data_IF_716470008571
#
_entry.id   IF_716470008571
#
_cell.length_a   1.000
_cell.length_b   1.000
_cell.length_c   1.000
_cell.angle_alpha   90.00
_cell.angle_beta   90.00
_cell.angle_gamma   90.00
#
_symmetry.space_group_name_H-M   'P 1'
#
loop_
_entity.id
_entity.type
_entity.pdbx_description
1 polymer ?
#
# COMPACT_ATOMS: atom_id res chain seq x y z
N UNK A 1 -30.17 -5.99 -19.38
CA UNK A 1 -31.49 -7.07 -19.53
C UNK A 1 -30.74 -8.55 -19.96
N UNK A 2 -31.38 -9.67 -20.65
CA UNK A 2 -30.32 -10.73 -20.67
C UNK A 2 -29.61 -10.69 -21.81
N UNK A 3 -29.57 -9.88 -22.33
CA UNK A 3 -29.27 -9.70 -23.96
C UNK A 3 -27.42 -9.02 -23.16
N UNK A 4 -27.64 -8.08 -22.61
CA UNK A 4 -26.47 -7.23 -21.84
C UNK A 4 -25.48 -8.38 -21.03
N UNK A 5 -26.28 -8.84 -20.17
CA UNK A 5 -26.07 -10.25 -19.32
C UNK A 5 -24.76 -11.28 -20.24
N UNK A 6 -25.24 -11.36 -21.48
CA UNK A 6 -24.93 -12.54 -22.61
C UNK A 6 -23.81 -11.98 -23.31
N UNK A 7 -23.85 -10.71 -23.75
CA UNK A 7 -22.95 -9.65 -24.62
C UNK A 7 -22.00 -9.18 -23.55
N UNK A 8 -21.68 -9.38 -22.37
CA UNK A 8 -21.21 -8.51 -21.17
C UNK A 8 -20.14 -10.55 -20.71
N UNK A 9 -21.52 -11.79 -20.37
CA UNK A 9 -20.54 -12.47 -20.26
C UNK A 9 -20.01 -13.64 -21.79
N UNK A 10 -20.57 -13.62 -22.56
CA UNK A 10 -19.69 -14.33 -23.86
C UNK A 10 -18.34 -14.21 -24.25
N UNK A 11 -17.60 -12.90 -24.32
CA UNK A 11 -16.69 -12.43 -24.80
C UNK A 11 -15.59 -13.03 -23.59
N UNK A 12 -15.74 -13.01 -22.50
CA UNK A 12 -14.59 -13.30 -21.64
C UNK A 12 -14.85 -15.04 -21.63
N UNK A 13 -15.80 -15.96 -22.13
CA UNK A 13 -15.78 -17.22 -21.90
C UNK A 13 -15.37 -18.02 -23.38
N UNK A 14 -15.57 -16.61 -24.43
CA UNK A 14 -14.73 -16.96 -25.56
C UNK A 14 -12.96 -16.87 -25.45
N UNK A 15 -12.83 -15.97 -24.62
CA UNK A 15 -11.18 -15.80 -24.40
C UNK A 15 -10.53 -16.98 -23.57
N UNK A 16 -11.43 -17.64 -22.46
CA UNK A 16 -10.77 -19.02 -21.76
C UNK A 16 -11.04 -19.89 -22.62
N UNK A 17 -11.51 -19.73 -24.02
CA UNK A 17 -11.58 -21.10 -24.39
C UNK A 17 -10.13 -21.23 -25.74
N UNK A 18 -9.25 -20.07 -25.38
CA UNK A 18 -8.16 -19.98 -26.73
C UNK A 18 -7.18 -19.94 -25.89
N UNK A 19 -6.41 -21.49 -25.85
CA UNK A 19 -4.72 -21.78 -25.18
C UNK A 19 -4.19 -21.50 -25.44
N UNK A 20 -4.42 -20.37 -27.00
CA UNK A 20 -3.03 -19.59 -27.54
C UNK A 20 -3.21 -18.18 -27.13
N UNK A 21 -4.25 -17.74 -26.47
CA UNK A 21 -4.21 -16.47 -25.21
C UNK A 21 -3.32 -16.65 -24.44
N UNK A 22 -4.22 -17.94 -24.03
CA UNK A 22 -3.48 -18.35 -22.64
C UNK A 22 -1.76 -18.22 -22.39
N UNK A 23 -1.39 -19.00 -22.97
CA UNK A 23 -0.14 -19.28 -23.35
C UNK A 23 0.73 -17.95 -23.96
N UNK A 24 0.34 -16.90 -24.66
CA UNK A 24 0.91 -15.30 -24.63
C UNK A 24 0.51 -14.90 -23.73
N UNK A 25 -0.25 -15.10 -22.73
CA UNK A 25 -0.20 -14.30 -21.37
C UNK A 25 0.54 -14.88 -20.45
N UNK A 26 0.66 -16.33 -20.38
CA UNK A 26 1.88 -16.50 -19.87
C UNK A 26 3.30 -16.51 -20.03
N UNK A 27 3.77 -16.05 -21.17
CA UNK A 27 5.18 -15.69 -21.89
C UNK A 27 5.15 -14.20 -21.53
N UNK A 28 4.29 -13.51 -21.82
CA UNK A 28 4.44 -11.80 -21.22
C UNK A 28 4.51 -12.16 -19.78
N UNK A 29 3.74 -12.73 -18.97
CA UNK A 29 3.98 -12.85 -17.55
C UNK A 29 5.70 -13.25 -16.84
N UNK A 30 5.93 -14.39 -17.70
CA UNK A 30 7.17 -15.11 -17.48
C UNK A 30 8.07 -13.78 -17.31
N UNK A 31 8.17 -12.98 -18.99
CA UNK A 31 9.10 -12.11 -19.18
C UNK A 31 8.94 -10.89 -18.18
N UNK A 32 7.87 -10.22 -17.96
CA UNK A 32 7.48 -9.49 -16.76
C UNK A 32 8.60 -9.78 -15.57
N UNK A 33 8.28 -11.18 -15.17
CA UNK A 33 8.64 -11.36 -13.86
C UNK A 33 10.33 -11.50 -13.45
N UNK A 34 10.31 -12.05 -14.52
CA UNK A 34 11.74 -12.44 -14.60
C UNK A 34 12.61 -11.21 -14.67
N UNK A 35 12.19 -10.25 -14.81
CA UNK A 35 12.59 -8.68 -15.26
C UNK A 35 12.83 -7.96 -13.61
N UNK A 36 12.22 -8.62 -12.48
CA UNK A 36 11.94 -8.07 -11.55
C UNK A 36 12.37 -8.77 -9.99
N UNK A 37 13.43 -8.07 -9.82
CA UNK A 37 14.18 -8.97 -8.89
C UNK A 37 13.36 -8.70 -7.52
N UNK A 38 12.65 -8.30 -7.22
CA UNK A 38 11.56 -8.55 -5.71
C UNK A 38 10.25 -10.01 -5.78
N UNK A 39 10.56 -10.70 -7.08
CA UNK A 39 9.96 -11.59 -7.63
C UNK A 39 10.87 -12.91 -8.23
N UNK A 40 12.08 -12.59 -8.67
CA UNK A 40 12.79 -13.69 -9.36
C UNK A 40 13.21 -14.85 -8.57
N UNK A 41 13.45 -14.66 -7.28
CA UNK A 41 13.03 -15.97 -5.91
C UNK A 41 12.50 -16.59 -5.23
N UNK A 42 11.06 -15.93 -5.49
CA UNK A 42 10.06 -16.69 -5.04
C UNK A 42 9.10 -17.12 -5.68
N UNK A 43 8.71 -16.45 -6.63
CA UNK A 43 7.84 -17.16 -8.38
C UNK A 43 8.07 -17.92 -8.95
N UNK A 44 7.71 -19.04 -9.87
CA UNK A 44 8.11 -19.85 -10.66
C UNK A 44 7.27 -19.74 -12.11
N UNK A 45 7.56 -19.36 -13.21
CA UNK A 45 6.64 -19.40 -14.51
C UNK A 45 6.85 -20.83 -15.06
N UNK A 46 6.01 -21.80 -15.40
CA UNK A 46 6.66 -23.24 -16.18
C UNK A 46 6.55 -22.15 -17.85
N UNK A 47 7.67 -22.98 -18.13
CA UNK A 47 7.73 -22.52 -19.53
C UNK A 47 6.46 -22.70 -20.60
N UNK A 48 6.18 -22.37 -21.59
CA UNK A 48 5.28 -23.10 -22.30
C UNK A 48 5.96 -23.77 -23.48
N UNK A 49 5.48 -24.58 -23.94
CA UNK A 49 6.16 -25.78 -25.18
C UNK A 49 5.54 -26.05 -26.13
N UNK A 50 4.12 -25.66 -25.95
CA UNK A 50 3.15 -25.78 -27.50
C UNK A 50 2.13 -25.01 -26.86
N UNK A 51 1.31 -24.66 -27.90
CA UNK A 51 0.09 -24.40 -27.55
C UNK A 51 -0.72 -24.14 -29.38
N UNK A 52 -2.07 -24.41 -28.94
CA UNK A 52 -2.63 -24.51 -30.24
C UNK A 52 -4.13 -24.05 -29.27
N UNK A 53 -5.62 -23.73 -29.96
CA UNK A 53 -6.47 -23.46 -29.22
C UNK A 53 -6.85 -24.37 -28.21
N UNK A 54 -6.85 -25.31 -28.54
CA UNK A 54 -7.35 -26.62 -27.88
C UNK A 54 -6.72 -27.45 -27.01
N UNK A 55 -5.07 -26.73 -27.24
CA UNK A 55 -4.05 -27.74 -26.08
C UNK A 55 -3.01 -26.80 -25.74
N UNK A 56 -2.47 -26.35 -24.68
CA UNK A 56 -1.68 -25.82 -23.68
C UNK A 56 -0.32 -27.07 -23.64
N UNK A 57 0.03 -26.95 -23.74
CA UNK A 57 1.35 -27.91 -23.42
C UNK A 57 2.78 -27.05 -22.59
N UNK A 58 3.04 -27.50 -21.59
CA UNK A 58 3.73 -26.58 -20.08
C UNK A 58 4.90 -27.33 -19.34
N UNK A 59 5.85 -26.70 -19.00
CA UNK A 59 6.84 -27.54 -18.52
C UNK A 59 6.01 -27.62 -17.10
N UNK A 60 6.19 -29.32 -16.51
CA UNK A 60 5.70 -30.02 -15.19
C UNK A 60 6.64 -29.21 -14.24
N UNK A 61 5.76 -28.91 -13.37
CA UNK A 61 6.03 -28.29 -11.76
C UNK A 61 6.33 -29.32 -10.93
N UNK A 62 7.00 -29.86 -10.28
CA UNK A 62 7.78 -30.85 -9.76
C UNK A 62 7.07 -30.66 -7.67
N UNK A 63 5.94 -29.86 -7.75
CA UNK A 63 5.77 -29.14 -6.10
C UNK A 63 3.73 -29.99 -6.08
N UNK A 64 3.70 -29.41 -4.93
CA UNK A 64 2.32 -29.54 -4.38
C UNK A 64 1.52 -28.72 -4.62
N UNK A 65 -0.33 -28.83 -5.21
CA UNK A 65 -0.91 -27.53 -5.60
C UNK A 65 -1.33 -27.20 -4.15
N UNK A 66 -1.36 -25.75 -3.96
CA UNK A 66 -2.05 -25.27 -2.63
C UNK A 66 -3.13 -25.86 -1.76
N UNK A 67 -4.20 -26.12 -2.50
CA UNK A 67 -5.53 -27.32 -2.50
C UNK A 67 -4.82 -28.65 -2.09
N UNK A 68 -3.63 -29.81 -1.83
CA UNK A 68 -3.62 -30.60 -1.23
C UNK A 68 -3.55 -30.52 -0.03
N UNK A 69 -3.76 -31.68 0.80
CA UNK A 69 -3.93 -31.80 2.27
C UNK A 69 -2.34 -31.57 2.37
N UNK A 70 -1.82 -31.00 3.47
CA UNK A 70 -0.90 -30.55 3.95
C UNK A 70 0.34 -30.04 3.40
N UNK A 71 -0.18 -29.23 1.92
CA UNK A 71 0.86 -28.69 1.29
C UNK A 71 1.52 -27.67 1.64
N UNK A 72 0.59 -26.61 2.85
CA UNK A 72 1.80 -25.52 3.27
C UNK A 72 1.07 -25.49 5.08
N UNK A 73 0.70 -26.78 5.65
CA UNK A 73 0.63 -27.10 6.86
C UNK A 73 1.63 -26.48 7.66
N UNK A 74 3.11 -26.63 7.56
CA UNK A 74 3.83 -25.75 8.55
C UNK A 74 4.41 -24.32 7.95
N UNK A 75 3.83 -23.90 6.72
CA UNK A 75 4.65 -22.56 6.40
C UNK A 75 3.41 -22.14 5.80
N UNK A 76 2.26 -21.65 6.06
CA UNK A 76 0.94 -21.35 5.48
C UNK A 76 1.48 -19.75 5.66
N UNK A 77 1.52 -19.16 6.29
CA UNK A 77 1.79 -17.83 6.25
C UNK A 77 3.15 -17.12 5.23
N UNK A 78 4.18 -17.90 5.44
CA UNK A 78 5.31 -17.98 4.51
C UNK A 78 4.84 -17.89 2.82
N UNK A 79 3.97 -18.92 2.54
CA UNK A 79 2.98 -18.88 1.29
C UNK A 79 2.10 -17.84 0.99
N UNK A 80 1.41 -17.56 1.79
CA UNK A 80 1.05 -16.44 2.46
C UNK A 80 1.35 -14.96 1.92
N UNK A 81 2.58 -14.52 2.78
CA UNK A 81 3.58 -13.52 2.41
C UNK A 81 4.11 -13.84 0.81
N UNK A 82 4.23 -14.97 0.42
CA UNK A 82 4.82 -14.99 -0.73
C UNK A 82 4.11 -14.71 -1.59
N UNK A 83 2.80 -15.12 -1.77
CA UNK A 83 1.71 -14.83 -2.36
C UNK A 83 1.11 -13.50 -3.18
N UNK A 84 1.21 -13.04 -1.63
CA UNK A 84 1.04 -11.93 -1.17
C UNK A 84 1.90 -10.64 -2.22
N UNK A 85 3.33 -10.60 -1.90
CA UNK A 85 4.38 -10.11 -2.42
C UNK A 85 4.19 -10.42 -4.05
N UNK A 86 4.43 -11.34 -4.38
CA UNK A 86 3.48 -11.44 -5.70
C UNK A 86 2.92 -10.79 -6.69
N UNK A 87 1.81 -10.59 -5.44
CA UNK A 87 0.81 -9.88 -6.77
C UNK A 87 0.82 -8.16 -6.49
N UNK A 88 1.90 -8.01 -5.06
CA UNK A 88 1.94 -6.34 -5.31
C UNK A 88 2.95 -6.26 -6.32
N UNK A 89 4.31 -7.15 -6.65
CA UNK A 89 4.42 -7.08 -7.79
C UNK A 89 3.61 -6.93 -8.74
N UNK A 90 2.86 -7.61 -9.32
CA UNK A 90 1.68 -7.35 -10.23
C UNK A 90 1.10 -6.16 -10.46
N UNK A 91 0.91 -5.55 -9.36
CA UNK A 91 0.05 -4.68 -9.68
C UNK A 91 0.23 -3.44 -9.66
N UNK A 92 1.80 -3.25 -8.81
CA UNK A 92 1.95 -1.79 -8.45
C UNK A 92 3.43 -1.76 -9.78
N UNK A 93 4.13 -2.79 -10.02
CA UNK A 93 5.48 -2.75 -10.65
C UNK A 93 5.40 -3.19 -12.33
N UNK A 94 4.99 -4.08 -12.38
CA UNK A 94 4.57 -4.60 -13.73
C UNK A 94 3.19 -3.69 -14.17
N UNK A 95 2.19 -4.28 -13.45
CA UNK A 95 0.77 -3.33 -14.62
C UNK A 95 -0.14 -4.72 -14.85
N UNK A 96 0.60 -5.66 -14.24
CA UNK A 96 0.28 -7.45 -15.30
C UNK A 96 -0.01 -8.35 -14.50
N UNK A 97 -1.71 -8.22 -14.10
CA UNK A 97 -1.92 -8.89 -12.74
C UNK A 97 -3.02 -10.29 -13.04
N UNK A 98 -2.34 -11.00 -12.31
CA UNK A 98 -3.48 -12.53 -12.84
C UNK A 98 -4.47 -12.30 -11.58
N UNK A 99 -5.70 -12.33 -12.24
CA UNK A 99 -7.25 -12.32 -11.86
C UNK A 99 -7.37 -13.63 -10.81
N UNK A 100 -7.26 -14.57 -11.10
CA UNK A 100 -7.92 -15.24 -10.42
C UNK A 100 -6.77 -16.31 -9.13
N UNK A 101 -6.16 -15.93 -7.93
CA UNK A 101 -5.66 -15.83 -7.03
C UNK A 101 -6.40 -17.18 -6.52
N UNK A 102 -7.10 -18.56 -7.17
CA UNK A 102 -7.57 -19.86 -6.54
C UNK A 102 -6.61 -20.68 -6.17
N UNK A 103 -6.22 -21.04 -5.06
CA UNK A 103 -4.91 -21.90 -4.37
C UNK A 103 -4.86 -23.17 -5.44
N UNK A 104 -5.77 -23.30 -6.44
CA UNK A 104 -5.58 -24.69 -7.32
C UNK A 104 -4.53 -24.30 -8.15
N UNK A 105 -4.18 -22.52 -8.76
CA UNK A 105 -3.63 -22.35 -9.55
C UNK A 105 -2.25 -22.10 -9.13
N UNK A 106 -1.95 -22.50 -7.81
CA UNK A 106 -0.56 -22.69 -7.43
C UNK A 106 0.19 -23.68 -6.92
N UNK A 107 1.86 -24.12 -7.15
CA UNK A 107 2.29 -25.35 -6.67
C UNK A 107 3.00 -24.62 -5.92
N UNK A 108 3.10 -25.16 -4.55
CA UNK A 108 4.04 -25.21 -3.49
C UNK A 108 5.31 -25.84 -4.28
N UNK A 109 6.41 -25.22 -4.58
CA UNK A 109 7.91 -26.04 -5.09
C UNK A 109 9.17 -26.39 -3.56
N UNK A 110 9.62 -27.86 -4.07
CA UNK A 110 10.64 -28.31 -2.75
C UNK A 110 11.47 -27.02 -2.50
N UNK A 111 11.83 -26.22 -3.60
CA UNK A 111 12.34 -25.19 -2.85
C UNK A 111 11.71 -24.05 -2.24
N UNK A 112 10.28 -24.05 -1.83
CA UNK A 112 9.77 -23.26 -1.62
C UNK A 112 9.24 -22.02 -1.85
N UNK A 113 9.84 -21.82 -3.54
CA UNK A 113 9.03 -21.14 -4.22
C UNK A 113 7.96 -21.51 -5.19
N UNK A 114 6.78 -20.47 -4.97
CA UNK A 114 5.60 -20.73 -5.80
C UNK A 114 5.68 -20.88 -7.42
N UNK A 115 4.83 -21.88 -7.84
CA UNK A 115 4.49 -22.01 -9.03
C UNK A 115 3.13 -21.37 -9.59
N UNK A 116 3.20 -20.59 -10.78
CA UNK A 116 1.61 -20.60 -11.38
C UNK A 116 1.41 -21.03 -12.56
N UNK A 117 0.48 -22.06 -12.51
CA UNK A 117 0.01 -22.48 -13.50
C UNK A 117 -1.03 -22.31 -14.59
N UNK A 118 -1.83 -20.98 -14.11
CA UNK A 118 -3.26 -20.46 -15.22
C UNK A 118 -2.72 -19.08 -15.55
N UNK A 119 -2.91 -18.75 -16.53
CA UNK A 119 -2.64 -17.49 -17.28
C UNK A 119 -3.96 -17.04 -17.48
N UNK A 120 -5.52 -17.36 -18.10
CA UNK A 120 -6.50 -17.46 -18.43
C UNK A 120 -6.90 -15.93 -18.24
N UNK A 121 -6.95 -15.56 -16.96
CA UNK A 121 -7.48 -14.50 -16.19
C UNK A 121 -6.44 -13.89 -15.99
N UNK A 122 -6.01 -12.88 -16.94
CA UNK A 122 -4.98 -11.50 -16.84
C UNK A 122 -5.41 -10.13 -17.19
N UNK A 123 -4.94 -9.59 -16.26
CA UNK A 123 -5.52 -7.97 -16.63
C UNK A 123 -4.51 -6.83 -16.24
N UNK A 124 -4.47 -5.97 -17.43
CA UNK A 124 -3.39 -4.82 -17.42
C UNK A 124 -3.89 -4.07 -16.73
N UNK A 125 -3.01 -3.11 -16.47
CA UNK A 125 -3.20 -1.61 -15.52
C UNK A 125 -1.87 -0.65 -15.71
N UNK A 126 -2.52 0.26 -16.39
CA UNK A 126 -1.48 1.33 -16.77
C UNK A 126 -0.58 2.25 -16.05
N UNK A 127 0.49 2.54 -16.58
CA UNK A 127 1.24 3.53 -15.42
C UNK A 127 0.83 4.40 -14.87
N UNK A 128 -0.29 4.52 -15.54
CA UNK A 128 -0.78 6.26 -14.95
C UNK A 128 -2.25 5.34 -13.67
N UNK A 129 -2.69 4.72 -14.17
CA UNK A 129 -3.56 3.65 -13.22
C UNK A 129 -2.67 3.33 -11.76
N UNK A 130 -1.41 2.73 -11.81
CA UNK A 130 -0.57 2.59 -11.16
C UNK A 130 -0.58 3.19 -9.96
N UNK A 131 -0.08 4.42 -10.40
CA UNK A 131 -0.03 5.52 -9.45
C UNK A 131 -1.03 6.20 -9.00
N UNK A 132 -2.24 5.76 -9.54
CA UNK A 132 -3.63 6.45 -9.21
C UNK A 132 -4.14 5.61 -8.17
N UNK A 133 -3.54 4.27 -8.30
CA UNK A 133 -4.05 3.07 -7.14
C UNK A 133 -3.06 3.90 -5.76
N UNK A 134 -1.85 4.01 -5.71
CA UNK A 134 -1.37 4.51 -4.85
C UNK A 134 -1.58 5.68 -3.95
N UNK A 135 -1.77 6.75 -4.60
CA UNK A 135 -2.28 8.15 -4.39
C UNK A 135 -3.84 7.90 -3.67
N UNK A 136 -4.74 6.80 -4.20
CA UNK A 136 -5.97 6.41 -3.81
C UNK A 136 -5.58 6.06 -2.08
N UNK A 137 -5.03 4.85 -2.03
CA UNK A 137 -4.73 4.69 -1.27
C UNK A 137 -3.95 5.49 -0.07
N UNK A 138 -3.35 6.44 0.01
CA UNK A 138 -2.57 6.97 0.09
C UNK A 138 -3.65 8.19 0.74
N UNK A 139 -4.48 8.63 0.09
CA UNK A 139 -5.69 9.80 0.30
C UNK A 139 -6.44 9.40 1.06
N UNK A 140 -6.77 8.28 1.07
CA UNK A 140 -7.95 7.37 1.94
C UNK A 140 -7.52 7.16 3.19
N UNK A 141 -6.08 7.10 3.72
CA UNK A 141 -5.51 7.02 4.81
C UNK A 141 -5.02 8.26 5.27
N UNK A 142 -4.99 9.15 4.78
CA UNK A 142 -4.62 10.82 5.23
C UNK A 142 -6.06 11.48 5.46
N UNK A 143 -7.20 10.72 5.12
CA UNK A 143 -8.53 11.80 5.02
C UNK A 143 -8.87 12.57 3.99
N UNK A 144 -7.80 12.81 2.84
CA UNK A 144 -7.51 13.81 2.20
C UNK A 144 -9.17 13.11 0.84
N UNK A 145 -10.13 13.27 1.29
CA UNK A 145 -11.15 12.79 0.66
C UNK A 145 -11.71 13.78 -0.99
N UNK A 146 -10.91 14.91 -0.48
CA UNK A 146 -11.45 15.83 -1.96
C UNK A 146 -10.56 15.23 -3.31
N UNK A 147 -9.57 14.43 -2.90
CA UNK A 147 -8.44 14.22 -3.83
C UNK A 147 -8.91 12.82 -4.17
N UNK A 148 -9.30 11.66 -2.98
CA UNK A 148 -9.63 10.52 -3.54
C UNK A 148 -11.37 10.67 -4.51
N UNK A 149 -11.70 12.08 -5.05
CA UNK A 149 -12.35 12.02 -6.19
C UNK A 149 -12.07 11.92 -7.35
N UNK A 150 -10.58 12.55 -7.39
CA UNK A 150 -9.94 12.75 -8.50
C UNK A 150 -8.90 11.86 -9.06
N UNK A 151 -8.99 10.82 -7.70
CA UNK A 151 -8.28 9.55 -8.11
C UNK A 151 -9.31 8.25 -8.45
N UNK A 152 -10.40 8.49 -8.16
CA UNK A 152 -11.93 7.59 -8.48
C UNK A 152 -11.61 7.91 -10.04
N UNK A 153 -11.71 9.12 -10.21
CA UNK A 153 -11.86 9.52 -11.93
C UNK A 153 -10.71 8.95 -13.05
N UNK A 154 -9.61 9.41 -12.13
CA UNK A 154 -8.24 8.68 -12.92
C UNK A 154 -8.54 7.02 -12.95
N UNK A 155 -9.21 6.45 -11.64
CA UNK A 155 -9.11 4.88 -11.80
C UNK A 155 -10.33 4.81 -13.07
N UNK A 156 -10.63 5.76 -13.35
CA UNK A 156 -11.87 5.53 -14.66
C UNK A 156 -13.47 4.98 -13.74
N UNK A 157 -13.35 4.91 -12.41
CA UNK A 157 -14.41 4.77 -11.68
C UNK A 157 -15.84 5.97 -11.67
N UNK A 158 -15.30 7.25 -12.05
CA UNK A 158 -16.05 8.41 -12.07
C UNK A 158 -15.63 8.74 -13.46
N UNK A 159 -17.00 9.56 -13.87
CA UNK A 159 -16.73 10.22 -15.49
C UNK A 159 -15.81 11.33 -14.94
N UNK A 160 -15.41 11.88 -16.36
CA UNK A 160 -14.57 12.93 -16.19
C UNK A 160 -15.21 14.25 -16.05
N UNK A 161 -14.39 15.25 -15.63
CA UNK A 161 -14.86 16.86 -15.47
C UNK A 161 -15.93 16.32 -13.90
N UNK A 162 -16.34 15.57 -13.51
CA UNK A 162 -17.00 15.39 -12.15
C UNK A 162 -16.01 16.18 -10.65
N UNK A 163 -14.88 15.89 -10.91
CA UNK A 163 -13.88 15.95 -9.92
C UNK A 163 -13.53 17.52 -9.97
N UNK A 164 -13.78 18.70 -11.14
CA UNK A 164 -13.41 19.85 -11.69
C UNK A 164 -14.99 20.89 -11.08
N UNK A 165 -16.18 19.97 -11.03
CA UNK A 165 -17.39 20.76 -10.71
C UNK A 165 -17.69 20.83 -9.20
N UNK A 166 -17.26 21.93 -8.81
CA UNK A 166 -17.85 22.79 -7.29
C UNK A 166 -18.56 21.79 -6.85
N UNK A 167 -20.13 22.22 -7.36
CA UNK A 167 -21.21 21.70 -6.84
C UNK A 167 -20.89 19.91 -6.92
N UNK A 168 -20.76 18.89 -7.45
CA UNK A 168 -20.78 18.08 -7.78
C UNK A 168 -19.83 17.37 -6.84
N UNK A 169 -18.98 18.10 -6.21
CA UNK A 169 -17.74 18.06 -5.22
C UNK A 169 -18.65 18.17 -4.17
N UNK A 170 -19.32 19.14 -3.65
CA UNK A 170 -20.04 19.52 -2.31
C UNK A 170 -20.79 18.35 -2.04
N UNK A 171 -21.19 17.15 -2.98
CA UNK A 171 -22.49 16.45 -3.05
C UNK A 171 -21.77 15.03 -2.40
N UNK A 172 -20.68 14.92 -3.85
CA UNK A 172 -20.24 13.74 -3.49
C UNK A 172 -18.70 13.13 -2.31
N UNK A 173 -17.93 14.17 -2.43
CA UNK A 173 -16.89 14.16 -1.47
C UNK A 173 -16.88 14.02 -0.02
N UNK A 174 -18.41 14.92 0.56
CA UNK A 174 -18.81 14.55 2.22
C UNK A 174 -19.44 12.59 2.10
N UNK A 175 -20.45 12.13 1.09
CA UNK A 175 -20.52 10.60 0.97
C UNK A 175 -19.70 9.74 0.67
N UNK A 176 -18.42 10.36 0.05
CA UNK A 176 -17.44 9.40 -0.08
C UNK A 176 -16.60 9.52 1.13
N UNK A 177 -16.33 10.51 2.03
CA UNK A 177 -15.37 10.56 3.42
C UNK A 177 -16.31 9.50 4.56
N UNK A 178 -17.76 9.69 4.37
CA UNK A 178 -18.63 8.92 5.39
C UNK A 178 -18.41 7.69 4.47
N UNK A 179 -18.80 6.85 3.57
CA UNK A 179 -18.58 5.50 3.17
C UNK A 179 -17.47 5.08 3.54
N UNK A 180 -16.09 5.35 3.12
CA UNK A 180 -14.81 5.18 3.11
C UNK A 180 -14.04 5.28 4.67
N UNK A 181 -14.72 5.64 5.93
CA UNK A 181 -14.58 6.24 6.98
C UNK A 181 -15.34 4.70 7.54
N UNK A 182 -16.47 4.20 7.22
CA UNK A 182 -16.95 2.96 7.44
C UNK A 182 -16.22 1.92 6.95
N UNK A 183 -15.97 1.70 5.74
CA UNK A 183 -15.03 0.42 5.24
C UNK A 183 -14.10 0.55 5.84
N UNK A 184 -13.10 1.70 5.69
CA UNK A 184 -11.68 1.28 6.49
C UNK A 184 -11.32 1.52 8.15
N UNK A 185 -12.62 1.61 8.45
CA UNK A 185 -12.54 1.36 10.03
C UNK A 185 -12.46 -0.33 10.30
N UNK A 186 -10.95 -0.36 10.72
CA UNK A 186 -10.69 -1.68 11.67
C UNK A 186 -11.52 -2.32 12.69
N UNK A 187 -13.10 -2.51 11.92
CA UNK A 187 -14.17 -3.11 12.60
C UNK A 187 -14.74 -4.24 11.75
N UNK A 188 -15.27 -5.41 12.31
CA UNK A 188 -15.87 -6.42 11.69
C UNK A 188 -16.68 -6.17 10.82
N UNK A 189 -17.66 -6.94 9.07
CA UNK A 189 -18.39 -6.29 8.25
C UNK A 189 -19.46 -6.25 8.91
N UNK A 190 -20.02 -6.98 10.08
CA UNK A 190 -21.19 -7.20 11.07
C UNK A 190 -21.67 -5.71 11.31
N UNK A 191 -20.33 -5.03 12.17
CA UNK A 191 -20.86 -3.57 12.88
C UNK A 191 -20.52 -2.64 11.33
N UNK A 192 -19.66 -2.86 10.59
CA UNK A 192 -19.91 -1.73 9.61
C UNK A 192 -21.26 -1.58 8.29
N UNK A 193 -21.57 -2.95 8.57
CA UNK A 193 -23.09 -3.14 8.36
C UNK A 193 -24.06 -2.23 8.89
N UNK A 194 -23.88 -3.03 10.47
CA UNK A 194 -25.00 -1.94 11.17
C UNK A 194 -24.71 -0.36 11.19
N UNK A 195 -23.73 0.18 11.13
CA UNK A 195 -23.42 1.41 11.02
C UNK A 195 -23.95 1.95 9.27
N UNK A 196 -23.78 1.84 8.00
CA UNK A 196 -24.71 1.89 7.19
C UNK A 196 -26.05 1.84 7.41
N UNK A 197 -26.57 0.98 8.14
CA UNK A 197 -28.29 0.73 8.18
C UNK A 197 -28.47 2.06 9.17
N UNK A 198 -27.84 2.52 10.34
CA UNK A 198 -28.11 3.42 11.13
C UNK A 198 -28.00 4.68 10.49
N UNK A 199 -27.02 4.93 9.63
CA UNK A 199 -26.65 6.00 8.71
C UNK A 199 -27.89 6.62 7.65
N UNK A 200 -28.62 4.88 6.79
CA UNK A 200 -29.39 5.52 6.09
C UNK A 200 -30.81 5.91 6.74
N UNK A 201 -31.11 5.22 8.37
CA UNK A 201 -32.53 5.38 8.63
C UNK A 201 -32.62 6.70 9.36
N UNK A 202 -31.31 7.38 9.55
CA UNK A 202 -30.95 9.08 10.20
C UNK A 202 -31.01 9.87 9.23
N UNK A 203 -31.11 9.34 8.02
CA UNK A 203 -31.53 10.27 6.41
C UNK A 203 -32.06 10.29 5.68
N UNK A 204 -33.08 9.00 6.04
CA UNK A 204 -34.66 9.07 5.64
C UNK A 204 -35.40 9.08 6.94
N UNK A 205 -35.02 9.49 8.26
CA UNK A 205 -36.21 9.94 9.12
C UNK A 205 -36.26 12.01 9.09
N UNK A 206 -34.63 12.23 8.80
CA UNK A 206 -34.59 13.78 8.71
C UNK A 206 -35.04 14.24 6.68
N UNK A 207 -35.37 13.32 5.76
CA UNK A 207 -35.64 13.55 4.55
C UNK A 207 -34.74 14.21 3.61
N UNK A 208 -33.27 14.24 4.39
CA UNK A 208 -32.32 14.32 3.36
C UNK A 208 -31.89 13.33 2.31
N UNK A 209 -32.38 12.07 2.74
CA UNK A 209 -32.10 11.09 1.31
C UNK A 209 -33.00 11.19 0.15
N UNK A 210 -34.17 11.96 0.16
CA UNK A 210 -34.81 12.10 -1.00
C UNK A 210 -33.93 13.41 -1.72
N UNK A 211 -33.75 14.47 -0.98
CA UNK A 211 -32.65 15.75 -1.50
C UNK A 211 -31.53 14.68 -2.20
N UNK A 212 -30.67 13.82 -1.25
CA UNK A 212 -29.67 13.67 -1.98
C UNK A 212 -29.41 12.44 -3.00
N UNK A 213 -30.51 12.25 -3.21
CA UNK A 213 -31.38 10.62 -4.46
C UNK A 213 -31.60 11.92 -5.39
N UNK A 214 -32.24 13.07 -5.50
CA UNK A 214 -32.30 13.92 -5.99
C UNK A 214 -30.68 14.71 -6.89
N UNK A 215 -30.19 14.89 -6.26
CA UNK A 215 -28.78 15.42 -6.51
C UNK A 215 -28.12 14.79 -7.30
N UNK A 216 -28.21 13.84 -6.60
CA UNK A 216 -27.07 12.09 -6.96
C UNK A 216 -27.97 12.15 -8.44
N UNK A 217 -28.89 11.58 -8.85
CA UNK A 217 -29.79 11.91 -10.28
C UNK A 217 -29.24 12.86 -11.22
N UNK A 218 -29.17 13.94 -10.45
CA UNK A 218 -28.98 15.22 -11.57
C UNK A 218 -27.67 14.93 -11.65
N UNK A 219 -26.29 15.00 -10.70
CA UNK A 219 -25.07 14.67 -11.32
C UNK A 219 -24.68 13.64 -12.38
N UNK A 220 -25.74 12.17 -11.98
CA UNK A 220 -25.90 11.33 -12.79
C UNK A 220 -26.26 11.03 -14.21
N UNK A 221 -27.24 12.10 -14.28
CA UNK A 221 -27.86 13.38 -15.53
C UNK A 221 -27.07 13.91 -16.36
N UNK A 222 -26.10 14.14 -15.57
CA UNK A 222 -24.78 15.34 -16.48
C UNK A 222 -23.33 14.78 -16.89
N UNK A 223 -23.10 14.41 -15.65
CA UNK A 223 -21.52 13.39 -16.29
C UNK A 223 -21.72 12.10 -16.51
N UNK A 224 -23.04 11.11 -16.28
CA UNK A 224 -23.02 9.76 -16.30
C UNK A 224 -22.71 9.13 -14.63
N UNK A 225 -23.06 7.85 -14.67
CA UNK A 225 -22.95 6.86 -13.55
C UNK A 225 -21.80 6.71 -13.45
N UNK A 226 -21.35 5.87 -11.84
CA UNK A 226 -20.51 4.98 -11.54
C UNK A 226 -20.25 4.02 -12.22
N UNK A 227 -18.97 3.39 -12.42
CA UNK A 227 -18.65 2.26 -13.51
C UNK A 227 -17.97 1.59 -13.03
N UNK A 228 -18.33 0.19 -12.67
CA UNK A 228 -16.95 -0.73 -12.31
C UNK A 228 -16.15 -1.02 -13.17
N UNK A 229 -14.87 -0.77 -13.74
CA UNK A 229 -13.35 -0.91 -14.63
C UNK A 229 -13.52 -2.37 -14.82
N UNK A 230 -13.73 -3.35 -16.07
CA UNK A 230 -13.13 -4.36 -16.37
C UNK A 230 -12.02 -4.48 -15.25
N UNK A 231 -10.64 -4.25 -15.82
CA UNK A 231 -9.62 -4.19 -14.76
C UNK A 231 -10.11 -4.21 -13.31
N UNK A 232 -10.75 -3.25 -12.45
CA UNK A 232 -11.01 -2.59 -11.50
C UNK A 232 -11.60 -4.13 -10.89
N UNK A 233 -12.33 -5.05 -12.05
CA UNK A 233 -13.37 -6.46 -11.15
C UNK A 233 -12.15 -7.23 -10.82
N UNK A 234 -11.30 -7.64 -12.05
CA UNK A 234 -10.48 -8.48 -11.63
C UNK A 234 -8.85 -8.40 -10.12
N UNK A 235 -9.01 -7.06 -9.97
CA UNK A 235 -8.34 -6.37 -9.06
C UNK A 235 -8.89 -6.74 -7.54
N UNK A 236 -10.32 -6.33 -7.66
CA UNK A 236 -11.01 -6.49 -6.50
C UNK A 236 -11.27 -8.25 -5.98
N UNK A 237 -11.56 -9.19 -7.38
CA UNK A 237 -11.34 -10.55 -7.37
C UNK A 237 -10.45 -11.13 -6.54
N UNK A 238 -9.24 -11.06 -7.58
CA UNK A 238 -8.01 -11.42 -6.56
C UNK A 238 -7.16 -10.87 -5.60
N UNK A 239 -7.38 -9.34 -4.70
CA UNK A 239 -7.50 -9.00 -3.40
C UNK A 239 -8.80 -9.78 -2.44
N UNK A 240 -9.95 -10.00 -2.63
CA UNK A 240 -10.90 -11.03 -2.02
C UNK A 240 -10.38 -12.29 -1.72
N UNK A 241 -9.72 -12.98 -2.90
CA UNK A 241 -9.69 -14.20 -2.81
C UNK A 241 -8.12 -14.30 -2.01
N UNK A 242 -7.57 -13.30 -2.15
CA UNK A 242 -5.98 -13.52 -1.37
C UNK A 242 -6.34 -12.86 -0.02
N UNK A 243 -7.01 -12.28 0.80
CA UNK A 243 -8.05 -11.97 1.78
C UNK A 243 -8.46 -13.14 2.59
N UNK A 244 -9.13 -14.08 1.77
CA UNK A 244 -9.46 -15.68 2.45
C UNK A 244 -8.66 -16.28 2.46
N UNK A 245 -7.50 -16.46 1.79
CA UNK A 245 -6.39 -17.44 1.83
C UNK A 245 -5.77 -16.89 3.20
N UNK A 246 -5.76 -15.68 3.01
CA UNK A 246 -4.70 -15.05 4.46
C UNK A 246 -5.78 -15.30 5.52
N UNK A 247 -7.09 -15.02 5.86
CA UNK A 247 -7.91 -15.32 6.94
C UNK A 247 -7.79 -17.15 7.62
N UNK A 248 -8.02 -18.19 6.48
CA UNK A 248 -7.27 -18.89 6.73
C UNK A 248 -6.22 -19.33 7.60
N UNK A 249 -5.19 -19.06 6.63
CA UNK A 249 -3.71 -18.99 7.47
C UNK A 249 -3.51 -18.33 8.35
N UNK A 250 -3.92 -17.23 9.07
CA UNK A 250 -4.04 -16.15 10.01
C UNK A 250 -5.31 -15.71 10.26
N UNK A 251 -6.05 -16.19 11.48
CA UNK A 251 -7.73 -15.71 11.31
C UNK A 251 -7.45 -13.50 12.08
N UNK A 252 -6.08 -13.13 12.25
CA UNK A 252 -5.77 -11.57 12.25
C UNK A 252 -5.10 -10.87 11.23
N UNK A 253 -5.43 -11.59 10.10
CA UNK A 253 -4.80 -11.71 8.70
C UNK A 253 -5.61 -10.07 8.40
N UNK A 254 -5.06 -8.88 8.04
CA UNK A 254 -5.82 -7.71 7.21
C UNK A 254 -5.30 -7.61 5.62
N UNK A 255 -5.55 -7.10 4.84
CA UNK A 255 -5.04 -6.96 3.43
C UNK A 255 -4.44 -5.88 4.12
N UNK A 256 -5.27 -4.79 4.12
CA UNK A 256 -4.81 -3.74 4.06
C UNK A 256 -3.32 -3.44 5.10
N UNK A 257 -3.21 -3.81 5.99
CA UNK A 257 -2.07 -3.82 6.56
C UNK A 257 -0.85 -4.64 5.93
N UNK A 258 -0.89 -6.06 4.97
CA UNK A 258 0.31 -6.35 4.98
C UNK A 258 0.58 -5.92 3.55
N UNK A 259 -0.28 -5.03 3.14
CA UNK A 259 -0.01 -4.23 1.47
C UNK A 259 0.72 -3.38 2.01
N UNK A 260 0.50 -2.68 3.17
CA UNK A 260 0.90 -1.14 3.52
C UNK A 260 2.43 -0.98 3.21
N UNK A 261 3.39 -1.80 3.65
CA UNK A 261 5.04 -2.33 3.61
C UNK A 261 4.86 -1.90 2.04
N UNK A 262 4.33 -2.65 0.72
CA UNK A 262 5.11 -2.12 -0.13
C UNK A 262 4.54 -0.65 -0.56
N UNK A 263 3.31 -0.22 -0.38
CA UNK A 263 3.05 1.04 -0.61
C UNK A 263 4.35 1.97 0.14
N UNK A 264 4.58 1.52 1.53
CA UNK A 264 5.76 2.59 1.97
C UNK A 264 7.05 2.11 1.11
N UNK A 265 7.27 1.16 0.98
CA UNK A 265 8.56 1.23 -0.05
C UNK A 265 8.31 1.68 -1.05
N UNK A 266 7.46 1.73 -2.00
CA UNK A 266 7.04 2.65 -3.08
C UNK A 266 6.80 3.96 -3.18
N UNK A 267 6.19 4.59 -2.18
CA UNK A 267 6.40 5.95 -1.50
C UNK A 267 8.35 6.78 -1.05
N UNK A 268 8.83 5.63 -0.59
CA UNK A 268 10.10 6.37 -0.39
C UNK A 268 11.19 5.84 -1.46
N UNK A 269 10.96 5.01 -2.49
CA UNK A 269 12.24 4.83 -3.58
C UNK A 269 11.78 5.21 -4.99
N UNK A 270 10.49 5.61 -5.27
CA UNK A 270 9.98 6.59 -6.59
C UNK A 270 10.05 8.11 -6.29
N UNK A 271 10.94 8.42 -7.45
CA UNK A 271 10.91 9.52 -7.52
C UNK A 271 9.75 10.81 -8.42
N UNK A 272 8.67 10.16 -8.96
CA UNK A 272 8.23 10.48 -9.62
C UNK A 272 7.22 11.90 -8.63
N UNK A 273 6.88 12.86 -9.79
CA UNK A 273 6.48 14.26 -9.07
C UNK A 273 5.15 13.79 -8.46
N UNK A 274 4.02 12.88 -8.74
CA UNK A 274 2.89 12.58 -8.10
C UNK A 274 3.00 11.49 -6.95
N UNK A 275 4.04 10.44 -7.06
CA UNK A 275 4.51 9.62 -5.88
C UNK A 275 5.14 10.46 -4.45
N UNK A 276 5.86 11.76 -5.34
CA UNK A 276 6.23 12.90 -4.20
C UNK A 276 5.36 13.60 -3.38
N UNK A 277 4.28 13.49 -4.10
CA UNK A 277 3.17 14.57 -3.78
C UNK A 277 2.48 13.52 -3.13
N UNK A 278 2.23 12.12 -3.39
CA UNK A 278 1.85 11.84 -2.27
C UNK A 278 2.00 11.22 -0.87
N UNK A 279 3.74 11.53 -1.09
CA UNK A 279 4.46 11.17 0.15
C UNK A 279 4.07 12.52 1.35
N UNK A 280 4.27 13.27 0.52
CA UNK A 280 4.57 14.55 1.37
C UNK A 280 2.93 14.89 1.66
N UNK A 281 1.60 14.36 0.61
CA UNK A 281 0.22 14.40 1.03
C UNK A 281 0.11 13.60 2.45
N UNK A 282 0.60 12.33 2.87
CA UNK A 282 0.49 11.45 3.93
C UNK A 282 1.68 11.91 4.95
N UNK A 283 2.56 12.27 4.61
CA UNK A 283 3.34 12.91 5.84
C UNK A 283 2.64 13.86 6.50
N UNK A 284 2.37 14.87 5.66
CA UNK A 284 2.32 16.45 6.53
C UNK A 284 0.73 16.30 6.82
N UNK A 285 -0.74 15.66 6.00
CA UNK A 285 -2.10 15.69 6.48
C UNK A 285 -2.56 17.18 6.49
N UNK A 286 -2.09 18.09 5.04
CA UNK A 286 -2.44 19.49 5.13
C UNK A 286 -1.61 20.44 6.54
N UNK A 287 -1.15 19.64 6.87
CA UNK A 287 -0.57 20.76 8.45
C UNK A 287 0.46 21.18 7.99
N UNK A 288 0.99 22.20 8.51
CA UNK A 288 2.13 23.25 8.29
C UNK A 288 3.85 22.53 8.34
N UNK A 289 3.05 20.94 9.13
CA UNK A 289 4.50 20.29 9.54
C UNK A 289 3.97 18.58 9.58
N UNK A 290 5.15 18.01 8.98
CA UNK A 290 5.35 16.13 8.84
C UNK A 290 4.85 16.21 10.53
N UNK A 291 3.76 14.81 10.47
CA UNK A 291 3.05 13.81 11.76
C UNK A 291 4.39 13.26 11.75
N UNK A 292 4.67 12.90 12.90
CA UNK A 292 6.02 12.09 13.43
C UNK A 292 5.61 10.30 13.31
N UNK A 293 4.30 10.36 13.66
CA UNK A 293 3.66 9.26 13.53
C UNK A 293 3.29 8.50 12.37
N UNK A 294 3.05 9.55 11.21
CA UNK A 294 3.28 8.49 9.87
C UNK A 294 4.55 8.77 9.45
N UNK A 295 5.30 9.61 9.84
CA UNK A 295 6.72 8.91 9.11
C UNK A 295 7.56 7.79 9.80
N UNK A 296 7.22 7.37 11.06
CA UNK A 296 7.05 6.35 11.87
C UNK A 296 6.40 5.37 11.55
N UNK A 297 5.16 5.27 10.85
CA UNK A 297 4.52 4.18 10.23
C UNK A 297 4.90 3.94 8.64
N UNK A 298 5.88 5.36 7.94
CA UNK A 298 6.26 4.52 6.48
C UNK A 298 7.77 4.00 7.10
N UNK A 299 8.86 4.60 7.82
CA UNK A 299 9.58 3.38 8.03
C UNK A 299 9.49 2.49 8.44
N UNK A 300 8.59 2.04 9.40
CA UNK A 300 8.02 0.92 9.62
C UNK A 300 7.64 -0.11 8.47
N UNK A 301 7.33 0.51 7.87
CA UNK A 301 6.67 0.13 6.80
C UNK A 301 7.79 -0.68 5.61
N UNK A 302 8.18 0.40 5.58
CA UNK A 302 9.95 -0.40 5.17
C UNK A 302 10.93 -1.24 5.36
N UNK A 303 10.90 -1.26 6.51
CA UNK A 303 11.69 -1.92 7.61
C UNK A 303 10.83 -3.53 7.39
N UNK A 304 9.61 -3.61 7.25
CA UNK A 304 8.90 -4.91 7.26
C UNK A 304 9.19 -5.37 5.75
N UNK A 305 9.11 -4.48 4.66
CA UNK A 305 9.18 -4.87 3.04
C UNK A 305 10.67 -5.55 3.30
N UNK A 306 11.72 -4.71 3.65
CA UNK A 306 12.86 -4.67 4.02
C UNK A 306 13.37 -6.16 4.23
N UNK A 307 12.79 -6.96 5.23
CA UNK A 307 12.81 -7.98 6.02
C UNK A 307 11.96 -8.89 5.33
N UNK A 308 11.06 -8.78 4.66
CA UNK A 308 10.34 -9.94 4.24
C UNK A 308 10.82 -10.30 2.90
N UNK A 309 11.55 -9.36 2.33
CA UNK A 309 12.21 -9.89 0.99
C UNK A 309 13.83 -10.48 0.93
N UNK A 310 14.98 -9.87 2.36
CA UNK A 310 15.69 -10.29 2.82
C UNK A 310 15.82 -12.03 3.59
N UNK A 311 14.26 -12.15 4.61
CA UNK A 311 14.14 -13.47 4.51
C UNK A 311 14.00 -14.65 3.86
N UNK A 312 13.36 -14.45 2.99
CA UNK A 312 12.93 -15.06 1.77
C UNK A 312 14.13 -15.64 1.08
N UNK A 313 15.37 -14.62 0.99
CA UNK A 313 16.65 -15.34 0.34
C UNK A 313 17.35 -15.75 1.60
N UNK A 314 17.54 -15.82 2.88
CA UNK A 314 18.05 -16.51 3.86
C UNK A 314 17.58 -17.98 3.87
N UNK A 315 16.07 -18.17 3.83
CA UNK A 315 15.62 -19.28 4.22
C UNK A 315 15.55 -20.39 2.54
N UNK A 316 15.79 -20.05 1.72
CA UNK A 316 15.87 -20.34 0.45
C UNK A 316 17.58 -21.11 -0.16
N UNK A 317 18.44 -20.60 0.80
CA UNK A 317 19.62 -20.78 0.95
C UNK A 317 19.61 -21.90 2.06
N UNK A 318 18.79 -22.52 2.81
CA UNK A 318 19.15 -23.44 3.82
C UNK A 318 18.43 -24.64 3.43
N UNK A 319 17.36 -24.65 2.35
CA UNK A 319 16.87 -25.41 1.94
C UNK A 319 17.93 -26.85 1.23
N UNK A 320 19.24 -27.28 1.86
CA UNK A 320 19.90 -27.67 0.87
C UNK A 320 20.15 -29.31 2.19
N UNK A 321 18.93 -30.40 2.35
CA UNK A 321 18.72 -31.64 2.56
C UNK A 321 19.35 -31.78 4.49
N UNK A 322 18.62 -32.85 4.91
CA UNK A 322 18.31 -32.74 6.32
C UNK A 322 19.41 -33.40 7.26
N UNK A 323 19.20 -32.80 8.70
CA UNK A 323 19.68 -33.53 10.25
C UNK A 323 18.25 -33.28 10.83
N UNK A 324 18.02 -34.24 11.41
CA UNK A 324 17.70 -34.17 12.75
C UNK A 324 17.66 -34.22 14.04
N UNK A 325 17.24 -33.40 14.79
CA UNK A 325 17.31 -33.44 16.15
C UNK A 325 18.24 -32.32 16.70
N UNK A 326 17.18 -30.67 16.98
CA UNK A 326 17.46 -30.26 18.14
C UNK A 326 16.32 -28.57 17.88
N UNK A 327 14.96 -29.16 17.93
CA UNK A 327 13.71 -28.35 17.90
C UNK A 327 13.92 -28.15 19.12
N UNK A 328 14.82 -26.69 19.64
CA UNK A 328 14.30 -26.08 21.19
C UNK A 328 13.55 -24.83 20.46
N UNK A 329 12.51 -24.66 21.21
CA UNK A 329 12.30 -24.01 21.00
C UNK A 329 11.79 -22.42 20.55
N UNK A 330 11.45 -22.18 19.16
CA UNK A 330 11.23 -20.64 19.12
C UNK A 330 10.64 -19.52 19.49
N UNK A 331 11.32 -19.00 20.69
CA UNK A 331 11.32 -17.62 21.10
C UNK A 331 12.30 -16.92 21.00
N UNK A 332 12.29 -15.81 20.26
CA UNK A 332 12.85 -14.81 20.09
C UNK A 332 13.78 -15.08 18.51
N UNK A 333 13.15 -15.44 17.28
CA UNK A 333 14.41 -14.28 15.98
C UNK A 333 14.53 -13.10 16.38
N UNK A 334 16.05 -12.71 16.74
CA UNK A 334 16.71 -11.30 16.32
C UNK A 334 16.52 -11.31 15.00
N UNK A 335 15.04 -10.78 14.99
CA UNK A 335 15.58 -9.85 12.77
C UNK A 335 16.78 -8.86 13.43
N UNK A 336 17.34 -9.08 11.73
CA UNK A 336 18.15 -8.39 11.77
C UNK A 336 18.02 -6.99 11.52
N UNK A 337 18.30 -6.14 12.42
CA UNK A 337 17.87 -5.05 12.79
C UNK A 337 18.70 -4.13 11.96
N UNK A 338 20.16 -4.50 11.72
CA UNK A 338 20.93 -3.93 11.05
C UNK A 338 20.76 -3.73 9.72
N UNK A 339 20.33 -5.06 9.30
CA UNK A 339 19.62 -4.94 7.38
C UNK A 339 18.68 -3.54 6.78
N UNK A 340 18.02 -3.68 7.51
CA UNK A 340 16.67 -2.80 7.34
C UNK A 340 17.09 -1.16 7.97
N UNK A 341 18.00 -1.35 9.08
CA UNK A 341 18.04 -0.15 9.29
C UNK A 341 19.55 0.68 8.13
N UNK A 342 20.32 -0.25 7.76
CA UNK A 342 21.46 0.34 6.42
C UNK A 342 20.71 0.55 4.93
N UNK A 343 18.97 0.32 5.05
CA UNK A 343 18.41 0.21 3.39
C UNK A 343 18.16 1.61 4.12
N UNK A 344 17.16 1.72 4.94
CA UNK A 344 16.48 3.13 5.47
C UNK A 344 17.55 4.43 5.14
N UNK A 345 19.11 3.93 6.17
CA UNK A 345 20.08 5.36 5.75
C UNK A 345 20.31 5.45 4.76
N UNK A 346 20.39 3.99 3.48
CA UNK A 346 21.13 4.27 2.23
C UNK A 346 19.85 5.15 1.25
N UNK A 347 18.42 5.05 1.82
CA UNK A 347 17.80 6.01 0.90
C UNK A 347 17.40 7.44 1.95
N UNK A 348 17.75 7.58 3.12
CA UNK A 348 17.89 8.87 3.73
C UNK A 348 19.68 9.28 3.34
N UNK A 349 20.26 8.88 3.34
CA UNK A 349 22.02 9.30 2.93
C UNK A 349 22.09 9.12 1.81
N UNK A 350 21.00 8.63 0.47
CA UNK A 350 21.51 8.78 -1.08
C UNK A 350 22.34 9.97 -1.64
N UNK A 351 23.24 9.73 -1.88
CA UNK A 351 24.40 10.56 -2.54
C UNK A 351 23.94 11.33 -3.70
N UNK A 352 22.90 10.90 -4.95
CA UNK A 352 21.87 12.00 -5.96
C UNK A 352 21.32 12.30 -5.40
N UNK A 353 20.44 12.44 -4.24
CA UNK A 353 19.20 13.41 -3.84
C UNK A 353 17.93 12.62 -3.70
N UNK A 354 17.03 13.16 -2.76
CA UNK A 354 15.47 12.41 -2.90
C UNK A 354 14.66 13.39 -2.36
N UNK A 355 13.66 13.24 -2.10
CA UNK A 355 12.01 13.94 -2.13
C UNK A 355 12.12 14.08 -0.51
N UNK A 356 12.38 12.20 -0.32
CA UNK A 356 12.23 12.60 1.30
C UNK A 356 13.59 13.32 2.33
N UNK A 357 14.94 13.27 1.38
CA UNK A 357 15.42 14.53 1.88
C UNK A 357 15.19 16.19 2.11
N UNK A 358 14.69 16.33 0.94
CA UNK A 358 14.45 17.48 0.89
C UNK A 358 13.60 17.64 2.18
N UNK A 359 12.25 16.94 1.82
CA UNK A 359 11.53 17.00 3.57
C UNK A 359 12.05 17.46 4.82
N UNK A 360 12.91 16.39 5.14
CA UNK A 360 13.96 16.24 5.79
C UNK A 360 14.65 17.22 6.56
N UNK A 361 15.18 18.17 5.48
CA UNK A 361 15.79 19.13 5.53
C UNK A 361 15.30 20.32 5.96
N UNK A 362 13.65 20.21 5.04
CA UNK A 362 12.73 21.21 5.55
C UNK A 362 12.56 21.41 6.98
N UNK A 363 12.21 20.01 7.63
CA UNK A 363 12.43 19.92 8.84
C UNK A 363 13.07 20.16 9.76
N UNK A 364 14.21 19.99 9.51
CA UNK A 364 15.55 20.34 10.43
C UNK A 364 15.69 21.72 10.00
N UNK A 365 15.51 22.59 9.05
CA UNK A 365 15.48 24.18 9.02
C UNK A 365 14.68 24.70 10.35
N UNK A 366 13.32 24.23 9.94
CA UNK A 366 12.16 24.62 10.90
C UNK A 366 12.39 24.59 12.31
N UNK A 367 13.23 23.05 13.25
CA UNK A 367 13.92 22.46 14.16
C UNK A 367 14.68 23.58 14.73
N UNK A 368 16.07 24.14 13.44
CA UNK A 368 17.32 24.69 14.56
C UNK A 368 16.95 25.94 14.23
N UNK A 369 15.88 26.57 13.67
CA UNK A 369 15.14 27.55 13.56
C UNK A 369 14.20 28.15 14.90
N UNK A 370 13.34 26.94 15.12
CA UNK A 370 13.05 27.14 16.62
C UNK A 370 14.00 27.14 17.94
N UNK A 371 15.02 26.02 18.07
CA UNK A 371 16.13 26.02 19.36
C UNK A 371 16.43 27.49 19.02
N UNK A 372 16.62 28.18 17.66
CA UNK A 372 17.40 29.24 17.84
C UNK A 372 16.19 30.75 18.31
N UNK A 373 15.07 30.41 18.30
CA UNK A 373 14.28 31.51 18.53
C UNK A 373 14.23 31.53 20.28
N UNK A 374 13.89 29.96 20.59
CA UNK A 374 14.01 30.10 21.72
C UNK A 374 15.33 30.09 22.79
N UNK A 375 16.21 29.77 22.36
CA UNK A 375 18.14 30.31 22.99
C UNK A 375 17.77 32.16 22.92
N UNK A 376 17.46 32.50 22.16
CA UNK A 376 17.53 34.17 21.72
C UNK A 376 16.52 34.71 22.98
N UNK A 377 15.29 34.22 22.87
CA UNK A 377 14.27 34.46 23.85
C UNK A 377 14.73 34.37 25.35
N UNK A 378 15.08 32.89 25.43
CA UNK A 378 15.70 32.88 26.40
C UNK A 378 16.85 33.47 27.32
N UNK A 379 17.54 33.88 26.30
CA UNK A 379 18.85 35.12 26.73
C UNK A 379 18.28 36.34 26.85
N UNK A 380 17.32 37.03 25.80
CA UNK A 380 17.04 38.13 26.66
C UNK A 380 15.72 38.54 27.84
N UNK A 381 15.32 37.17 28.43
CA UNK A 381 14.87 37.28 29.68
C UNK A 381 15.70 37.13 30.65
N UNK A 382 16.56 36.71 30.17
CA UNK A 382 18.09 36.75 31.34
C UNK A 382 18.32 38.06 31.57
N UNK A 383 18.65 38.84 30.30
CA UNK A 383 19.02 40.07 30.20
C UNK A 383 18.08 41.58 30.76
N UNK A 384 16.81 40.94 30.46
CA UNK A 384 16.41 41.99 30.88
C UNK A 384 15.97 43.33 29.63
N UNK A 385 15.01 44.56 30.30
CA UNK A 385 15.14 45.80 29.25
C UNK A 385 16.16 46.75 29.36
N UNK A 386 17.08 45.97 30.48
CA UNK A 386 18.28 47.15 30.99
C UNK A 386 19.52 46.08 31.31
N UNK A 387 20.60 45.51 30.57
CA UNK A 387 21.79 45.32 30.89
C UNK A 387 22.51 44.27 30.31
N UNK A 388 23.26 44.53 29.22
CA UNK A 388 24.82 43.27 28.74
C UNK A 388 25.50 42.74 29.69
N UNK A 389 26.43 41.97 29.07
CA UNK A 389 26.45 40.98 27.94
C UNK A 389 26.72 39.22 27.50
N UNK A 390 27.09 39.06 26.48
CA UNK A 390 26.77 38.07 25.86
C UNK A 390 27.57 36.80 26.46
N UNK A 391 27.60 36.05 27.16
CA UNK A 391 28.08 34.48 27.04
C UNK A 391 27.53 33.75 27.59
N UNK A 392 26.76 33.00 27.53
CA UNK A 392 25.61 31.91 28.01
C UNK A 392 26.58 30.83 27.02
N UNK A 393 27.04 29.72 27.87
CA UNK A 393 27.42 28.35 26.84
C UNK A 393 25.95 27.11 26.54
N UNK A 394 26.34 26.74 25.39
CA UNK A 394 25.15 25.99 24.59
C UNK A 394 24.64 25.18 25.66
N UNK A 395 25.33 24.94 27.24
CA UNK A 395 24.15 23.77 27.69
C UNK A 395 22.82 24.46 28.13
N UNK A 396 22.71 25.37 28.58
CA UNK A 396 21.69 26.46 29.26
C UNK A 396 20.05 25.90 28.33
N UNK A 397 20.54 25.16 26.86
CA UNK A 397 19.42 25.44 26.28
C UNK A 397 18.63 23.95 26.20
N UNK A 398 19.13 22.92 27.24
CA UNK A 398 18.56 21.51 27.72
C UNK A 398 17.90 21.58 28.86
N UNK A 399 18.05 22.67 29.61
CA UNK A 399 17.24 22.86 31.06
C UNK A 399 15.24 23.12 30.27
N UNK A 400 14.83 22.56 31.83
CA UNK A 400 13.55 22.19 31.91
C UNK A 400 12.30 23.71 32.13
N UNK A 401 12.77 24.45 31.01
CA UNK A 401 12.26 25.67 30.83
C UNK A 401 11.63 25.98 29.29
N UNK A 402 12.52 25.63 28.60
CA UNK A 402 12.17 25.54 27.29
C UNK A 402 11.05 25.60 26.44
N UNK A 403 10.35 24.41 27.03
CA UNK A 403 8.84 24.15 26.54
C UNK A 403 7.87 25.06 26.55
N UNK A 404 7.91 26.18 27.43
CA UNK A 404 6.68 27.24 27.61
C UNK A 404 7.28 28.07 26.34
N UNK A 405 8.12 28.13 26.04
CA UNK A 405 8.54 29.21 24.59
C UNK A 405 8.89 28.96 22.90
N UNK A 406 8.40 27.15 22.55
CA UNK A 406 8.53 26.52 21.98
C UNK A 406 6.87 26.84 21.38
N UNK A 407 6.42 27.32 20.05
CA UNK A 407 5.31 27.21 19.60
C UNK A 407 4.87 25.50 19.36
N UNK A 408 3.34 25.04 19.22
CA UNK A 408 2.96 23.56 18.70
C UNK A 408 3.50 23.33 17.58
N UNK A 409 3.48 23.63 16.68
CA UNK A 409 4.46 24.06 15.54
C UNK A 409 6.09 23.42 15.72
N UNK A 410 6.75 24.07 16.71
CA UNK A 410 8.45 23.90 16.60
C UNK A 410 8.28 22.48 17.38
N UNK A 411 7.36 22.54 18.75
CA UNK A 411 7.52 21.17 19.23
C UNK A 411 7.41 20.14 18.32
N UNK A 412 6.94 19.90 16.92
CA UNK A 412 6.35 18.78 16.19
C UNK A 412 7.49 18.65 15.55
N UNK A 413 8.19 20.01 15.15
CA UNK A 413 9.37 19.67 14.18
C UNK A 413 10.27 18.92 14.79
N UNK A 414 10.74 19.52 16.51
CA UNK A 414 11.98 18.69 17.16
C UNK A 414 11.77 17.37 17.40
N UNK A 415 10.49 16.77 17.63
CA UNK A 415 9.53 15.48 17.81
C UNK A 415 9.39 14.84 16.44
N UNK A 416 10.23 15.35 15.20
CA UNK A 416 10.18 14.61 13.77
C UNK A 416 11.80 14.26 13.55
N UNK A 417 12.34 15.61 14.11
CA UNK A 417 14.18 15.28 14.20
C UNK A 417 14.24 13.83 15.11
N UNK A 418 13.65 13.82 16.20
CA UNK A 418 13.98 12.98 17.29
C UNK A 418 13.78 11.79 17.11
N UNK A 419 12.67 11.54 15.99
CA UNK A 419 12.11 10.19 15.73
C UNK A 419 13.23 9.80 14.24
N UNK A 420 13.51 11.06 13.44
CA UNK A 420 14.79 10.35 12.42
C UNK A 420 15.71 9.85 13.25
N UNK A 421 16.13 10.34 14.41
CA UNK A 421 17.48 9.88 14.80
C UNK A 421 17.30 8.68 15.34
N UNK A 422 15.95 8.30 16.06
CA UNK A 422 15.59 6.82 16.86
C UNK A 422 15.12 5.75 15.39
N UNK A 423 14.92 6.63 14.48
CA UNK A 423 14.65 5.62 13.71
C UNK A 423 16.10 4.74 12.77
N UNK A 424 16.82 6.16 12.58
CA UNK A 424 18.64 5.48 12.19
C UNK A 424 19.41 5.02 13.20
N UNK A 425 19.26 5.08 14.85
CA UNK A 425 19.65 4.74 15.65
C UNK A 425 19.23 3.29 15.66
#
# INVERSE_FOLDING_TARGET
>A
SIFELVDRAAPPFIEELDYEFEAENQREFAELISKCELVEDTVVVPEVLKASREVLVQEWLPGKKLTEEGAAKDQSQEVVKVLLNSYMVQLLETGFLHGDPHPGNFVLMPTGKIGILDYGLMTRITPEKRVALIEYLIHVQANMYDECLQDLVTLEFLPEGIASDKVAREVIVPRLAETLNILFEQSDLRVQREKFIKQREELEATGKLEVLQEELQNIAKKYGTFELPGYATLIIRALATLEGVGLRANKDFSLSSETFPYIARRLLTDDGDRIRKALKAYLYKGRARMAPDRLESIARGFRTFTNLMKGGRNEAVAAGAPRPEDFVEAQNEEVSLDAATKDIAAVVFSPDGNFLQDLLIDEGVAAVDALSRAAVSQVLRILGPLGAPVAAPMQLILGSGTERLLTREDKQSLLVIRKIVQIIQ
#
